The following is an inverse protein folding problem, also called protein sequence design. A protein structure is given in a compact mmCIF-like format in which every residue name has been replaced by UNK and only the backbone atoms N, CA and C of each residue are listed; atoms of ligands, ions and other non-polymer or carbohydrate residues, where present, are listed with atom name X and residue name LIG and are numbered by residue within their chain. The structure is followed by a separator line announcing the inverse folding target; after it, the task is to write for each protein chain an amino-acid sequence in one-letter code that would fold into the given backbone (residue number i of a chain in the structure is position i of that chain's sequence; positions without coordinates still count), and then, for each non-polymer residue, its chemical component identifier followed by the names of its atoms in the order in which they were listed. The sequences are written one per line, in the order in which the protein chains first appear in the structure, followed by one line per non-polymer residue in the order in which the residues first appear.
data_IF_245106078847
#
_entry.id   IF_245106078847
#
_cell.length_a   1.000
_cell.length_b   1.000
_cell.length_c   1.000
_cell.angle_alpha   90.00
_cell.angle_beta   90.00
_cell.angle_gamma   90.00
#
_symmetry.space_group_name_H-M   'P 1'
#
loop_
_entity.id
_entity.type
_entity.pdbx_description
1 polymer ?
#
# COMPACT_ATOMS: atom_id res chain seq x y z
N UNK A 1 9.60 20.71 -8.81
CA UNK A 1 9.59 19.54 -9.19
C UNK A 1 11.12 18.96 -9.08
N UNK A 2 11.92 18.93 -9.90
CA UNK A 2 13.01 18.47 -10.48
C UNK A 2 13.94 18.47 -9.13
N UNK A 3 14.00 19.71 -7.84
CA UNK A 3 14.84 19.67 -6.80
C UNK A 3 14.13 17.81 -5.79
N UNK A 4 13.06 17.68 -6.13
CA UNK A 4 12.36 17.07 -5.10
C UNK A 4 13.09 15.76 -5.46
N UNK A 5 12.66 15.22 -6.93
CA UNK A 5 13.21 13.59 -7.51
C UNK A 5 14.74 13.33 -7.76
N UNK A 6 15.42 14.95 -7.93
CA UNK A 6 17.02 14.95 -8.02
C UNK A 6 17.52 13.82 -5.96
N UNK A 7 16.38 15.07 -5.16
CA UNK A 7 16.86 14.64 -3.84
C UNK A 7 16.93 12.98 -3.81
N UNK A 8 15.41 12.46 -4.20
CA UNK A 8 15.00 11.31 -4.17
C UNK A 8 16.21 10.17 -5.05
N UNK A 9 16.02 10.61 -5.88
CA UNK A 9 16.96 9.48 -6.85
C UNK A 9 18.15 9.71 -6.29
N UNK A 10 18.96 10.41 -5.84
CA UNK A 10 20.48 10.24 -5.90
C UNK A 10 20.81 9.74 -4.47
N UNK A 11 20.26 9.81 -3.57
CA UNK A 11 20.26 9.00 -2.26
C UNK A 11 19.84 7.24 -2.28
N UNK A 12 21.43 6.93 -1.92
CA UNK A 12 21.74 5.51 -1.87
C UNK A 12 21.58 5.13 -0.71
N UNK A 13 21.65 5.90 0.68
CA UNK A 13 21.60 5.40 1.63
C UNK A 13 20.18 5.27 2.40
N UNK A 14 19.94 3.98 2.49
CA UNK A 14 18.31 3.56 3.09
C UNK A 14 18.15 4.05 4.14
N UNK A 15 18.96 4.30 5.40
CA UNK A 15 19.09 5.02 6.62
C UNK A 15 18.67 6.51 6.51
N UNK A 16 19.57 7.28 5.75
CA UNK A 16 19.53 8.73 5.40
C UNK A 16 18.13 9.14 4.76
N UNK A 17 17.49 8.25 3.91
CA UNK A 17 16.29 8.43 3.38
C UNK A 17 15.19 8.02 4.41
N UNK A 18 15.56 7.11 5.11
CA UNK A 18 14.66 6.76 6.35
C UNK A 18 14.04 8.06 7.40
N UNK A 19 15.41 8.30 7.32
CA UNK A 19 14.92 9.82 8.62
C UNK A 19 14.48 10.87 7.94
N UNK A 20 15.23 11.26 6.69
CA UNK A 20 14.68 12.15 5.80
C UNK A 20 12.99 12.22 5.82
N UNK A 21 12.36 10.98 5.81
CA UNK A 21 10.82 10.72 5.50
C UNK A 21 10.50 10.81 6.60
N UNK A 22 10.97 10.55 7.68
CA UNK A 22 10.39 10.74 9.23
C UNK A 22 10.25 11.86 9.77
N UNK A 23 11.24 12.75 9.06
CA UNK A 23 11.11 14.18 9.58
C UNK A 23 10.33 15.39 8.67
N UNK A 24 10.75 14.86 7.43
CA UNK A 24 9.52 15.46 6.05
C UNK A 24 7.87 14.95 6.20
N UNK A 25 7.69 13.68 6.33
CA UNK A 25 6.29 13.53 6.35
C UNK A 25 5.63 13.51 8.14
N UNK A 26 4.52 13.52 7.75
CA UNK A 26 3.99 13.22 8.89
C UNK A 26 3.37 11.42 8.86
N UNK A 27 3.15 11.41 10.58
CA UNK A 27 3.35 9.98 10.66
C UNK A 27 2.02 9.68 9.84
N UNK A 28 0.91 10.34 9.45
CA UNK A 28 -0.58 9.57 8.69
C UNK A 28 -0.21 9.90 7.15
N UNK A 29 0.60 10.75 6.64
CA UNK A 29 1.11 11.08 5.54
C UNK A 29 2.16 9.44 4.85
N UNK A 30 3.10 9.24 5.70
CA UNK A 30 4.04 7.84 5.66
C UNK A 30 3.08 7.10 5.41
N UNK A 31 2.17 6.56 6.53
CA UNK A 31 1.20 5.28 6.19
C UNK A 31 0.17 5.42 4.61
N UNK A 32 -0.19 6.59 4.27
CA UNK A 32 -0.76 6.56 3.43
C UNK A 32 -0.50 6.65 1.86
N UNK A 33 0.94 7.09 1.87
CA UNK A 33 1.77 6.98 1.01
C UNK A 33 2.35 5.12 0.70
N UNK A 34 2.58 4.35 2.09
CA UNK A 34 2.86 3.34 1.61
C UNK A 34 1.32 2.33 1.14
N UNK A 35 0.21 2.43 2.04
CA UNK A 35 -0.73 2.36 1.75
C UNK A 35 -1.66 2.04 -0.09
N UNK A 36 -1.20 3.17 -0.50
CA UNK A 36 -1.37 3.75 -1.74
C UNK A 36 -0.50 3.28 -3.18
N UNK A 37 0.49 2.68 -2.76
CA UNK A 37 1.41 1.83 -3.18
C UNK A 37 1.15 0.62 -3.56
N UNK A 38 0.77 -0.08 -1.81
CA UNK A 38 0.04 -1.37 -2.13
C UNK A 38 -1.20 -1.38 -2.82
N UNK A 39 -1.60 -0.22 -2.77
CA UNK A 39 -3.37 -0.69 -3.54
C UNK A 39 -3.21 -0.71 -4.83
N UNK A 40 -2.16 0.01 -5.09
CA UNK A 40 -1.52 0.07 -7.00
C UNK A 40 -0.99 -1.50 -7.20
N UNK A 41 -0.26 -1.51 -6.27
CA UNK A 41 0.35 -3.34 -6.52
C UNK A 41 -0.72 -4.19 -6.69
N UNK A 42 -2.14 -4.76 -5.66
CA UNK A 42 -3.01 -5.41 -5.51
C UNK A 42 -3.63 -5.09 -6.82
N UNK A 43 -4.05 -4.33 -7.14
CA UNK A 43 -5.04 -3.73 -8.51
C UNK A 43 -4.48 -3.96 -9.98
N UNK A 44 -2.85 -3.91 -9.92
CA UNK A 44 -2.35 -4.72 -10.81
C UNK A 44 -2.26 -6.01 -10.48
N UNK A 45 -2.67 -6.57 -9.77
CA UNK A 45 -2.74 -8.41 -9.49
C UNK A 45 -4.15 -8.96 -9.99
N UNK A 46 -5.03 -7.69 -10.11
CA UNK A 46 -6.30 -8.04 -10.50
C UNK A 46 -7.30 -8.31 -9.31
N UNK A 47 -6.55 -7.64 -7.68
CA UNK A 47 -7.99 -7.59 -6.99
C UNK A 47 -8.88 -6.65 -6.95
N UNK A 48 -9.98 -7.14 -6.52
CA UNK A 48 -11.17 -6.63 -6.56
C UNK A 48 -11.14 -4.92 -5.34
N UNK A 49 -12.05 -4.52 -5.45
CA UNK A 49 -12.04 -2.91 -4.80
C UNK A 49 -12.52 -3.08 -3.05
N UNK A 50 -13.57 -4.16 -3.26
CA UNK A 50 -13.95 -4.37 -1.61
C UNK A 50 -13.13 -5.10 -1.05
N UNK A 51 -12.02 -5.77 -1.69
CA UNK A 51 -10.77 -6.84 -1.01
C UNK A 51 -9.73 -5.76 -0.78
N UNK A 52 -9.26 -4.59 -1.88
CA UNK A 52 -8.31 -3.75 -1.29
C UNK A 52 -8.51 -2.36 -0.31
N UNK A 53 -10.16 -2.33 0.02
CA UNK A 53 -11.00 -1.50 0.96
C UNK A 53 -10.82 -1.78 2.17
N UNK A 54 -10.80 -3.58 2.26
CA UNK A 54 -11.38 -4.05 3.60
C UNK A 54 -10.28 -3.93 4.03
N UNK A 55 -8.92 -4.73 3.36
CA UNK A 55 -7.18 -5.13 3.89
C UNK A 55 -6.62 -3.57 3.77
N UNK A 56 -6.88 -2.56 3.21
CA UNK A 56 -5.85 -1.61 3.12
C UNK A 56 -6.29 -0.22 3.93
N UNK A 57 -7.54 -0.47 4.10
CA UNK A 57 -8.81 0.77 4.82
C UNK A 57 -8.63 1.83 4.06
N UNK A 58 -8.16 2.29 2.80
CA UNK A 58 -8.18 3.35 1.88
C UNK A 58 -9.53 3.56 1.34
N UNK A 59 -10.34 4.72 1.34
CA UNK A 59 -11.75 5.30 0.56
C UNK A 59 -11.43 4.43 -0.86
N UNK A 60 -12.78 3.76 -1.03
CA UNK A 60 -13.25 3.91 -2.59
C UNK A 60 -12.61 4.76 -4.10
N UNK A 61 -13.08 5.97 -3.61
CA UNK A 61 -12.38 7.00 -4.45
C UNK A 61 -11.11 6.88 -4.65
N UNK A 62 -10.35 6.72 -3.82
CA UNK A 62 -8.62 6.52 -3.38
C UNK A 62 -8.66 5.82 -4.75
N UNK A 63 -9.18 3.57 -4.34
CA UNK A 63 -9.16 3.31 -5.30
C UNK A 63 -9.41 3.25 -6.31
N UNK A 64 -10.56 4.03 -7.15
CA UNK A 64 -10.94 4.43 -8.15
C UNK A 64 -9.86 5.37 -9.19
N UNK A 65 -9.38 6.18 -8.18
CA UNK A 65 -8.61 7.17 -8.68
C UNK A 65 -7.17 6.26 -9.18
N UNK A 66 -6.74 5.36 -8.56
CA UNK A 66 -5.74 4.79 -8.84
C UNK A 66 -6.16 3.73 -9.95
N UNK A 67 -6.99 2.71 -9.43
CA UNK A 67 -7.24 1.92 -10.67
C UNK A 67 -7.40 2.90 -12.31
N UNK A 68 -8.00 4.08 -12.45
CA UNK A 68 -7.99 4.87 -13.58
C UNK A 68 -6.35 4.92 -13.98
N UNK A 69 -5.50 5.45 -12.83
CA UNK A 69 -4.13 5.80 -13.36
C UNK A 69 -3.86 4.72 -13.83
N UNK A 70 -3.69 3.57 -13.49
CA UNK A 70 -3.17 2.19 -14.05
C UNK A 70 -4.01 1.97 -15.41
N UNK A 71 -5.00 2.08 -15.18
CA UNK A 71 -5.80 1.32 -17.03
C UNK A 71 -4.96 2.73 -18.00
N UNK A 72 -5.71 4.18 -17.38
CA UNK A 72 -5.35 4.87 -19.09
C UNK A 72 -4.57 6.50 -18.97
N UNK A 73 -3.34 6.06 -17.61
CA UNK A 73 -2.84 7.27 -17.25
C UNK A 73 -1.40 7.20 -17.00
N UNK A 74 -0.67 5.41 -16.57
CA UNK A 74 0.27 5.71 -15.61
C UNK A 74 1.19 4.92 -16.32
N UNK A 75 1.89 5.92 -16.87
CA UNK A 75 3.37 6.03 -17.58
C UNK A 75 4.44 5.90 -16.83
N UNK A 76 4.25 6.62 -15.59
CA UNK A 76 4.95 6.83 -14.11
C UNK A 76 4.66 5.45 -13.17
N UNK A 77 3.02 5.02 -12.99
CA UNK A 77 3.19 4.25 -12.24
C UNK A 77 3.35 2.91 -12.52
N UNK A 78 3.12 2.42 -14.22
CA UNK A 78 3.02 0.77 -14.58
C UNK A 78 4.61 0.31 -14.39
N UNK A 79 5.71 1.24 -15.17
CA UNK A 79 7.20 0.29 -14.83
C UNK A 79 7.32 0.27 -13.60
N UNK A 80 7.29 1.22 -12.63
CA UNK A 80 7.58 1.21 -10.85
C UNK A 80 7.28 -0.41 -10.63
N UNK A 81 5.78 -0.28 -10.91
CA UNK A 81 5.00 -1.65 -10.46
C UNK A 81 5.39 -2.82 -10.69
N UNK A 82 5.76 -2.81 -12.15
CA UNK A 82 6.72 -3.98 -13.20
C UNK A 82 8.17 -4.54 -12.76
N UNK A 83 9.01 -3.09 -11.90
CA UNK A 83 9.84 -3.78 -11.22
C UNK A 83 9.53 -4.31 -10.28
N UNK A 84 9.08 -3.41 -9.01
CA UNK A 84 8.43 -4.14 -7.89
C UNK A 84 8.06 -5.66 -8.55
N UNK A 85 7.43 -6.27 -9.47
CA UNK A 85 7.34 -7.96 -9.58
C UNK A 85 8.37 -8.38 -10.21
N UNK A 86 9.54 -7.98 -10.80
CA UNK A 86 10.63 -8.37 -11.74
C UNK A 86 11.60 -8.65 -10.05
N UNK A 87 11.79 -8.00 -9.43
CA UNK A 87 12.74 -7.98 -8.27
C UNK A 87 12.74 -9.00 -7.27
N UNK A 88 13.22 -10.00 -7.12
CA UNK A 88 13.41 -11.04 -5.98
C UNK A 88 12.90 -9.79 -4.71
N UNK A 89 12.51 -8.79 -4.58
CA UNK A 89 11.84 -8.26 -3.57
C UNK A 89 10.71 -8.24 -3.18
N UNK A 90 9.93 -9.51 -4.67
CA UNK A 90 8.15 -9.73 -4.05
C UNK A 90 8.31 -10.59 -2.88
N UNK A 91 9.29 -11.02 -1.78
CA UNK A 91 8.80 -11.24 -0.80
C UNK A 91 9.01 -10.37 0.29
N UNK A 92 9.99 -9.46 0.28
CA UNK A 92 10.52 -8.21 0.69
C UNK A 92 8.97 -7.05 1.07
N UNK A 93 8.85 -7.06 -0.34
CA UNK A 93 7.37 -6.07 -0.91
C UNK A 93 6.32 -6.42 -0.11
N UNK A 94 5.94 -7.76 -0.08
CA UNK A 94 5.38 -8.79 0.47
C UNK A 94 4.89 -8.65 2.12
N UNK A 95 5.85 -8.72 2.47
CA UNK A 95 6.17 -8.62 4.21
C UNK A 95 5.90 -7.59 4.34
N UNK A 96 6.66 -6.22 3.61
CA UNK A 96 6.01 -4.47 4.07
C UNK A 96 4.42 -4.55 4.01
N UNK A 97 3.68 -4.89 2.26
CA UNK A 97 2.38 -5.43 2.45
C UNK A 97 1.71 -5.58 3.73
N UNK A 98 2.22 -7.06 4.13
CA UNK A 98 1.51 -7.53 5.31
C UNK A 98 1.70 -6.54 6.23
N UNK A 99 2.59 -5.98 6.51
CA UNK A 99 2.79 -4.97 7.86
C UNK A 99 1.49 -3.82 7.73
N UNK A 100 1.27 -3.24 6.82
CA UNK A 100 0.21 -2.35 6.74
C UNK A 100 -1.05 -2.87 6.36
N UNK A 101 -1.09 -4.17 7.00
CA UNK A 101 -2.47 -4.78 6.83
C UNK A 101 -2.60 -4.67 8.80
N UNK A 102 -1.80 -5.01 9.42
CA UNK A 102 -1.59 -4.92 11.09
C UNK A 102 -1.66 -3.78 11.81
N UNK A 103 -1.74 -2.55 11.21
CA UNK A 103 -1.84 -1.32 12.07
C UNK A 103 -2.99 -1.02 12.24
N UNK A 104 -3.19 -0.83 13.52
CA UNK A 104 -4.15 -0.86 14.61
C UNK A 104 -5.35 0.35 14.11
N UNK A 105 -6.17 -0.09 14.15
CA UNK A 105 -7.43 1.10 13.68
C UNK A 105 -8.05 1.86 15.37
N UNK A 106 -7.64 2.82 15.51
CA UNK A 106 -8.02 3.81 16.36
C UNK A 106 -9.45 3.49 16.67
N UNK A 107 -10.45 2.50 17.51
CA UNK A 107 -11.50 2.59 17.77
C UNK A 107 -11.73 1.52 18.78
N UNK A 108 -12.45 1.25 19.84
CA UNK A 108 -12.72 0.24 20.75
C UNK A 108 -13.82 -0.53 20.43
N UNK A 109 -13.37 -1.69 20.99
CA UNK A 109 -13.48 -2.95 20.76
C UNK A 109 -15.07 -3.46 20.40
N UNK A 110 -16.11 -2.94 21.42
CA UNK A 110 -17.73 -3.24 22.27
C UNK A 110 -18.57 -3.60 20.92
N UNK A 111 -18.42 -4.07 19.54
CA UNK A 111 -19.85 -3.80 18.59
C UNK A 111 -19.29 -5.51 17.94
N UNK A 112 -20.19 -6.59 17.75
CA UNK A 112 -19.95 -7.89 17.51
C UNK A 112 -20.39 -7.12 15.86
N UNK A 113 -21.00 -6.45 15.06
CA UNK A 113 -20.73 -6.20 13.47
C UNK A 113 -19.01 -5.41 13.83
N UNK A 114 -18.78 -5.21 14.57
CA UNK A 114 -16.99 -5.03 14.19
C UNK A 114 -16.28 -5.88 13.95
N UNK A 115 -16.50 -7.11 14.86
CA UNK A 115 -15.99 -7.87 15.10
C UNK A 115 -16.01 -9.08 14.12
N UNK A 116 -17.21 -9.33 13.34
CA UNK A 116 -18.02 -10.13 12.15
C UNK A 116 -16.70 -9.12 11.03
N UNK A 117 -16.60 -7.96 10.85
CA UNK A 117 -15.59 -7.34 9.66
C UNK A 117 -14.28 -7.63 9.93
N UNK A 118 -13.91 -7.77 10.96
CA UNK A 118 -12.49 -8.21 11.49
C UNK A 118 -12.49 -9.26 10.77
N UNK A 119 -12.95 -10.36 11.47
CA UNK A 119 -12.84 -11.35 11.06
C UNK A 119 -13.00 -12.03 9.02
N UNK A 120 -14.12 -11.59 8.70
CA UNK A 120 -13.81 -11.44 7.09
C UNK A 120 -12.38 -10.55 6.84
N UNK A 121 -11.96 -9.49 7.01
CA UNK A 121 -10.69 -8.95 6.87
C UNK A 121 -9.55 -9.96 7.15
N UNK A 122 -9.26 -10.35 8.12
CA UNK A 122 -8.46 -11.48 8.63
C UNK A 122 -8.82 -12.79 7.72
N UNK A 123 -9.56 -13.28 7.06
CA UNK A 123 -9.96 -14.25 6.43
C UNK A 123 -9.41 -13.95 4.94
N UNK A 124 -9.75 -12.54 4.51
CA UNK A 124 -9.28 -11.72 2.97
C UNK A 124 -7.98 -11.44 2.54
N UNK A 125 -7.45 -11.42 3.97
CA UNK A 125 -5.57 -11.24 3.90
C UNK A 125 -5.04 -12.52 3.90
N UNK A 126 -5.49 -13.70 4.67
CA UNK A 126 -5.20 -15.05 4.54
C UNK A 126 -5.48 -15.58 3.22
N UNK A 127 -6.72 -15.13 2.09
CA UNK A 127 -6.78 -15.54 0.82
C UNK A 127 -5.50 -14.96 0.03
N UNK A 128 -5.22 -13.58 0.13
CA UNK A 128 -4.24 -12.60 -0.84
C UNK A 128 -3.12 -13.34 -0.58
N UNK A 129 -2.73 -13.80 1.03
CA UNK A 129 -1.41 -14.27 1.95
C UNK A 129 -1.05 -15.55 0.49
N UNK A 130 -2.49 -16.22 0.62
CA UNK A 130 -1.73 -17.87 -0.47
C UNK A 130 -1.49 -17.75 -1.57
N UNK A 131 -1.79 -16.40 -2.39
CA UNK A 131 -1.30 -16.17 -4.08
C UNK A 131 -0.57 -15.72 -3.91
N UNK A 132 0.81 -15.79 -3.11
CA UNK A 132 2.17 -15.54 -3.11
C UNK A 132 3.03 -15.87 -2.44
#
# INVERSE_FOLDING_TARGET
MELFVSTLANQTNNKKLSEFFDDFFSPTEKIMFAKRLAAAVLLAKNHDYQSIHEILRISPPTIAKLSLKIKYGGEGLKPVIEDIFKKEANQIVWKEIESLFDLPTKGNIKSPERFKRNLKREQKIREIKSEF
#
